data_IF_050460560212
#
_entry.id   IF_050460560212
#
_cell.length_a   1.000
_cell.length_b   1.000
_cell.length_c   1.000
_cell.angle_alpha   90.00
_cell.angle_beta   90.00
_cell.angle_gamma   90.00
#
_symmetry.space_group_name_H-M   'P 1'
#
loop_
_entity.id
_entity.type
_entity.pdbx_description
1 polymer ?
#
# COMPACT_ATOMS: atom_id res chain seq x y z
N UNK A 1 -14.59 0.13 -52.09
CA UNK A 1 -14.70 0.49 -50.63
C UNK A 1 -14.17 -0.70 -49.97
N UNK A 2 -12.97 -0.10 -48.71
CA UNK A 2 -12.17 -1.47 -48.58
C UNK A 2 -12.23 -1.65 -46.87
N UNK A 3 -13.20 -3.16 -46.77
CA UNK A 3 -13.24 -3.66 -45.39
C UNK A 3 -11.79 -3.82 -44.54
N UNK A 4 -12.21 -3.12 -43.61
CA UNK A 4 -11.14 -3.60 -42.47
C UNK A 4 -12.03 -3.84 -41.52
N UNK A 5 -11.40 -5.22 -41.88
CA UNK A 5 -11.70 -5.95 -40.59
C UNK A 5 -10.73 -6.17 -39.55
N UNK A 6 -11.42 -5.91 -38.25
CA UNK A 6 -11.44 -6.00 -37.06
C UNK A 6 -10.95 -6.92 -36.63
N UNK A 7 -10.19 -8.24 -36.19
CA UNK A 7 -9.56 -9.01 -35.96
C UNK A 7 -9.97 -8.94 -34.55
N UNK A 8 -10.81 -10.00 -33.87
CA UNK A 8 -11.56 -10.15 -32.63
C UNK A 8 -10.63 -10.74 -31.35
N UNK A 9 -10.62 -9.52 -30.31
CA UNK A 9 -9.58 -9.09 -29.36
C UNK A 9 -9.74 -10.49 -28.69
N UNK A 10 -9.09 -11.13 -28.29
CA UNK A 10 -9.23 -12.34 -26.74
C UNK A 10 -9.02 -12.23 -25.54
N UNK A 11 -9.67 -12.63 -24.59
CA UNK A 11 -9.29 -12.10 -23.15
C UNK A 11 -7.78 -12.28 -22.82
N UNK A 12 -7.35 -12.11 -22.09
CA UNK A 12 -4.86 -12.06 -21.87
C UNK A 12 -6.04 -12.70 -20.44
N UNK A 13 -5.22 -14.02 -19.87
CA UNK A 13 -5.59 -14.71 -18.73
C UNK A 13 -4.35 -13.50 -17.92
N UNK A 14 -5.02 -13.21 -16.82
CA UNK A 14 -3.77 -12.47 -15.17
C UNK A 14 -3.29 -13.90 -15.06
N UNK A 15 -2.03 -13.72 -15.05
CA UNK A 15 -1.08 -14.53 -14.42
C UNK A 15 -1.36 -14.44 -12.58
N UNK A 16 -2.30 -15.34 -12.38
CA UNK A 16 -2.64 -15.37 -11.13
C UNK A 16 -1.51 -16.05 -10.05
N UNK A 17 -0.91 -17.29 -10.58
CA UNK A 17 -0.08 -17.81 -9.90
C UNK A 17 1.41 -17.07 -9.86
N UNK A 18 1.27 -16.28 -10.50
CA UNK A 18 2.92 -15.29 -10.43
C UNK A 18 2.27 -14.31 -9.78
N UNK A 19 1.01 -13.41 -9.40
CA UNK A 19 1.56 -12.72 -8.95
C UNK A 19 0.45 -12.50 -7.51
N UNK A 20 0.20 -13.61 -6.98
CA UNK A 20 -0.38 -14.28 -5.71
C UNK A 20 0.65 -13.82 -4.61
N UNK A 21 1.91 -14.25 -4.94
CA UNK A 21 3.01 -14.40 -4.30
C UNK A 21 3.42 -12.85 -3.52
N UNK A 22 3.31 -12.26 -4.61
CA UNK A 22 3.79 -11.16 -4.39
C UNK A 22 2.52 -10.18 -3.84
N UNK A 23 1.30 -10.55 -4.10
CA UNK A 23 0.06 -9.55 -3.87
C UNK A 23 0.42 -9.78 -2.23
N UNK A 24 0.26 -11.02 -1.49
CA UNK A 24 0.12 -12.11 -0.22
C UNK A 24 1.63 -10.90 0.64
N UNK A 25 2.64 -10.71 -0.52
CA UNK A 25 3.94 -9.93 0.28
C UNK A 25 3.68 -8.49 0.75
N UNK A 26 3.12 -7.78 -0.03
CA UNK A 26 2.65 -6.41 -0.27
C UNK A 26 1.68 -6.15 0.50
N UNK A 27 0.17 -7.46 0.81
CA UNK A 27 -0.37 -7.06 1.72
C UNK A 27 -0.04 -7.20 3.25
N UNK A 28 0.70 -8.31 3.31
CA UNK A 28 1.38 -8.30 4.89
C UNK A 28 2.49 -7.14 5.34
N UNK A 29 2.87 -6.66 4.23
CA UNK A 29 4.07 -5.38 4.46
C UNK A 29 3.00 -3.88 4.76
N UNK A 30 1.71 -4.06 3.94
CA UNK A 30 1.03 -3.31 3.38
C UNK A 30 0.05 -2.90 5.55
N UNK A 31 -0.35 -4.50 5.63
CA UNK A 31 -1.07 -4.47 7.48
C UNK A 31 0.32 -4.15 8.28
N UNK A 32 1.01 -3.95 8.24
CA UNK A 32 2.41 -4.05 8.94
C UNK A 32 2.77 -2.19 9.02
N UNK A 33 2.79 -1.72 8.02
CA UNK A 33 2.52 -0.35 7.74
C UNK A 33 1.58 0.35 8.29
N UNK A 34 0.57 -0.15 7.98
CA UNK A 34 -1.35 0.42 9.06
C UNK A 34 -0.83 -0.10 10.61
N UNK A 35 -0.75 -1.46 10.70
CA UNK A 35 -0.24 -1.22 11.96
C UNK A 35 1.00 -0.28 12.77
N UNK A 36 1.99 -0.01 12.58
CA UNK A 36 2.72 1.40 13.05
C UNK A 36 2.33 2.68 12.87
N UNK A 37 1.39 2.73 11.85
CA UNK A 37 0.78 4.02 11.55
C UNK A 37 0.04 4.29 12.69
N UNK A 38 -1.18 3.27 13.07
CA UNK A 38 -1.83 3.50 13.72
C UNK A 38 -1.55 3.15 15.32
N UNK A 39 -1.15 1.92 15.46
CA UNK A 39 -1.17 1.81 16.88
C UNK A 39 0.70 2.42 17.90
N UNK A 40 1.40 2.51 17.08
CA UNK A 40 3.09 2.92 17.29
C UNK A 40 3.15 4.16 16.70
N UNK A 41 3.37 5.19 18.03
CA UNK A 41 3.85 6.31 17.81
C UNK A 41 5.64 6.56 18.75
N UNK A 42 5.18 5.42 19.41
CA UNK A 42 6.81 5.19 20.47
C UNK A 42 7.74 4.34 20.05
N UNK A 43 7.45 3.37 19.45
CA UNK A 43 8.42 2.78 19.23
C UNK A 43 10.03 3.19 18.26
N UNK A 44 9.45 3.84 17.15
CA UNK A 44 10.48 4.76 16.80
C UNK A 44 11.11 6.08 17.36
N UNK A 45 10.18 6.82 18.75
CA UNK A 45 10.76 7.83 19.21
C UNK A 45 11.86 7.74 20.24
N UNK A 46 12.05 6.40 20.42
CA UNK A 46 14.08 5.71 20.78
C UNK A 46 14.99 6.33 20.14
N UNK A 47 14.47 6.57 18.93
CA UNK A 47 15.52 6.80 17.42
C UNK A 47 14.96 7.82 16.73
N UNK A 48 14.05 8.61 16.85
CA UNK A 48 13.98 10.43 16.42
C UNK A 48 14.84 11.58 17.15
N UNK A 49 15.98 12.14 17.35
CA UNK A 49 16.26 13.12 17.66
C UNK A 49 15.58 14.26 16.69
N UNK A 50 14.83 14.38 17.54
CA UNK A 50 13.69 15.57 16.60
C UNK A 50 12.46 15.67 16.55
N UNK A 51 11.83 14.66 16.61
CA UNK A 51 10.22 14.55 16.49
C UNK A 51 9.91 14.38 15.02
N UNK A 52 10.78 14.38 14.10
CA UNK A 52 10.62 14.24 12.80
C UNK A 52 9.77 12.86 12.46
N UNK A 53 10.05 11.91 12.86
CA UNK A 53 9.01 10.72 12.36
C UNK A 53 7.74 10.43 13.26
N UNK A 54 8.07 11.22 14.55
CA UNK A 54 6.80 11.35 14.94
C UNK A 54 5.38 12.29 13.92
N UNK A 55 6.20 13.41 13.59
CA UNK A 55 5.23 14.39 12.83
C UNK A 55 4.95 13.42 11.67
N UNK A 56 5.64 12.60 10.77
CA UNK A 56 6.03 11.93 9.95
C UNK A 56 4.56 10.91 10.00
N UNK A 57 4.88 10.03 10.57
CA UNK A 57 3.85 8.72 11.27
C UNK A 57 2.46 9.64 11.48
N UNK A 58 2.45 10.64 12.32
CA UNK A 58 1.21 11.16 12.94
C UNK A 58 0.34 11.74 11.71
N UNK A 59 1.37 12.32 10.58
CA UNK A 59 0.40 12.59 9.40
C UNK A 59 -0.15 11.61 8.27
N UNK A 60 0.43 10.91 8.72
CA UNK A 60 0.05 9.57 7.78
C UNK A 60 -0.59 8.78 8.51
N UNK A 61 -1.30 9.05 9.86
CA UNK A 61 -2.79 8.34 10.82
C UNK A 61 -3.53 9.38 9.94
N UNK A 62 -3.65 10.64 10.07
CA UNK A 62 -4.60 11.65 9.63
C UNK A 62 -4.80 11.30 8.25
N UNK A 63 -3.77 11.15 7.17
CA UNK A 63 -4.11 10.66 5.90
C UNK A 63 -5.24 9.18 5.90
N UNK A 64 -4.50 8.50 6.78
CA UNK A 64 -5.56 7.30 6.90
C UNK A 64 -7.12 7.19 7.59
N UNK A 65 -7.19 8.54 7.93
CA UNK A 65 -8.22 8.56 8.61
C UNK A 65 -8.54 8.03 9.81
N UNK A 66 -7.54 7.82 11.17
CA UNK A 66 -7.56 7.19 11.82
C UNK A 66 -7.46 8.33 12.85
N UNK A 67 -8.72 8.23 14.29
CA UNK A 67 -8.37 9.03 14.99
C UNK A 67 -7.37 9.84 15.84
N UNK A 68 -7.13 10.34 15.69
CA UNK A 68 -6.34 11.79 16.66
C UNK A 68 -6.92 12.10 18.11
N UNK A 69 -6.27 12.04 19.77
CA UNK A 69 -6.80 12.81 20.79
C UNK A 69 -7.45 11.13 21.35
#
# INVERSE_FOLDING_TARGET
MSDIAFAPAYPISIPTREILPWAVFAGLILILAVYFVGAEEGALALVDTGGVIHEFVHDGRHLLGFPCH
#
